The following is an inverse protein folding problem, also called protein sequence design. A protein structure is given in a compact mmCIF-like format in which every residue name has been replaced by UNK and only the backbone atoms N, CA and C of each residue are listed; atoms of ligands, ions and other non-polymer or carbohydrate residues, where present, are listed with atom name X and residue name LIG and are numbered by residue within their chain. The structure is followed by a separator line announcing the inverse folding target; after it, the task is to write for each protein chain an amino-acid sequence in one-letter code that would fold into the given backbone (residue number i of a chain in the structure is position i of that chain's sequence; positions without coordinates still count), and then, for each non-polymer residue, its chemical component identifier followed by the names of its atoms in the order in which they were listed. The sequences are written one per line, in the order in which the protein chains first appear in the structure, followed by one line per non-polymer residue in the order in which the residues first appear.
data_IF_921336039559
#
_entry.id   IF_921336039559
#
_cell.length_a   1.000
_cell.length_b   1.000
_cell.length_c   1.000
_cell.angle_alpha   90.00
_cell.angle_beta   90.00
_cell.angle_gamma   90.00
#
_symmetry.space_group_name_H-M   'P 1'
#
loop_
_entity.id
_entity.type
_entity.pdbx_description
1 polymer ?
#
# COMPACT_ATOMS: atom_id res chain seq x y z
N UNK A 1 -3.60 -8.56 14.29
CA UNK A 1 -3.48 -6.99 14.46
C UNK A 1 -3.99 -6.20 13.59
N UNK A 2 -5.07 -5.29 13.51
CA UNK A 2 -5.28 -4.27 12.25
C UNK A 2 -4.45 -3.77 11.68
N UNK A 3 -3.83 -3.45 10.18
CA UNK A 3 -2.50 -2.95 10.12
C UNK A 3 -3.30 -2.92 8.66
N UNK A 4 -4.41 -2.04 8.66
CA UNK A 4 -4.83 -1.75 7.70
C UNK A 4 -3.91 -0.94 6.22
N UNK A 5 -2.82 -0.14 6.61
CA UNK A 5 -1.66 0.03 5.98
C UNK A 5 -0.81 -0.84 5.25
N UNK A 6 -1.16 -1.95 5.95
CA UNK A 6 -0.43 -3.69 5.78
C UNK A 6 -1.22 -3.91 4.49
N UNK A 7 -2.32 -4.49 4.37
CA UNK A 7 -3.48 -4.66 3.71
C UNK A 7 -3.71 -3.55 2.30
N UNK A 8 -3.60 -2.40 2.48
CA UNK A 8 -3.52 -1.56 1.60
C UNK A 8 -2.10 -1.91 0.88
N UNK A 9 -0.76 -1.67 1.33
CA UNK A 9 0.37 -2.38 0.78
C UNK A 9 0.41 -3.15 0.11
N UNK A 10 -0.15 -4.27 0.50
CA UNK A 10 -0.12 -5.58 -0.36
C UNK A 10 -0.94 -5.23 -1.13
N UNK A 11 -2.79 -4.53 -1.10
CA UNK A 11 -3.10 -4.14 -2.63
C UNK A 11 -2.52 -3.49 -3.31
N UNK A 12 -1.99 -2.62 -3.08
CA UNK A 12 -1.16 -1.80 -4.07
C UNK A 12 0.10 -2.47 -4.69
N UNK A 13 0.58 -3.65 -4.28
CA UNK A 13 1.67 -4.24 -5.36
C UNK A 13 0.58 -5.58 -5.87
N UNK A 14 -0.18 -5.87 -5.56
CA UNK A 14 -1.23 -6.47 -6.23
C UNK A 14 -1.98 -6.05 -7.78
N UNK A 15 -1.95 -4.87 -7.47
CA UNK A 15 -2.41 -3.71 -8.56
C UNK A 15 -1.24 -4.13 -9.87
N UNK A 16 -0.53 -3.48 -9.29
CA UNK A 16 0.85 -3.54 -9.98
C UNK A 16 1.09 -4.72 -10.50
N UNK A 17 1.09 -5.81 -9.94
CA UNK A 17 1.28 -7.39 -10.17
C UNK A 17 0.60 -7.84 -11.25
N UNK A 18 -0.85 -7.34 -11.18
CA UNK A 18 -1.70 -7.46 -12.30
C UNK A 18 -1.43 -6.70 -13.90
N UNK A 19 -1.64 -5.57 -13.62
CA UNK A 19 -0.63 -4.56 -14.44
C UNK A 19 0.33 -5.04 -15.34
N UNK A 20 1.54 -5.83 -14.66
CA UNK A 20 2.39 -6.56 -15.47
C UNK A 20 2.29 -7.49 -15.95
N UNK A 21 1.16 -8.15 -15.47
CA UNK A 21 0.73 -9.89 -15.93
C UNK A 21 0.08 -9.56 -17.39
N UNK A 22 -0.82 -8.47 -17.43
CA UNK A 22 -2.05 -8.23 -18.67
C UNK A 22 -0.96 -7.45 -19.76
N UNK A 23 0.27 -6.09 -19.12
CA UNK A 23 1.43 -6.08 -19.97
C UNK A 23 1.66 -7.11 -20.86
N UNK A 24 2.43 -8.16 -20.24
CA UNK A 24 2.82 -9.46 -20.68
C UNK A 24 2.34 -9.88 -21.50
N UNK A 25 0.97 -10.39 -21.32
CA UNK A 25 -0.10 -10.65 -21.80
C UNK A 25 -0.15 -10.03 -23.21
N UNK A 26 -0.51 -8.69 -23.31
CA UNK A 26 -0.42 -8.22 -24.27
C UNK A 26 0.95 -7.45 -25.52
N UNK A 27 2.13 -8.56 -25.00
CA UNK A 27 2.59 -8.03 -25.47
C UNK A 27 3.75 -6.40 -25.22
N UNK A 28 2.66 -5.77 -24.08
CA UNK A 28 3.82 -4.67 -24.30
C UNK A 28 5.08 -4.69 -23.61
N UNK A 29 6.31 -4.39 -24.20
CA UNK A 29 7.33 -4.41 -23.39
C UNK A 29 7.70 -2.97 -22.70
N UNK A 30 7.04 -1.99 -23.17
CA UNK A 30 7.16 -0.72 -21.96
C UNK A 30 6.65 -0.98 -20.89
N UNK A 31 5.33 -1.56 -21.00
CA UNK A 31 4.60 -1.25 -19.89
C UNK A 31 5.00 -2.52 -18.94
N UNK A 32 5.44 -3.08 -19.36
CA UNK A 32 6.51 -4.16 -18.31
C UNK A 32 7.56 -3.87 -17.97
N UNK A 33 8.54 -3.29 -18.42
CA UNK A 33 9.44 -2.30 -17.64
C UNK A 33 8.78 -1.05 -17.44
N UNK A 34 7.60 -0.46 -17.10
CA UNK A 34 7.35 0.49 -16.74
C UNK A 34 7.16 -0.20 -15.21
N UNK A 35 5.78 -1.74 -14.61
CA UNK A 35 5.88 -1.85 -13.51
C UNK A 35 6.95 -2.64 -13.13
N UNK A 36 7.73 -2.97 -13.16
CA UNK A 36 9.04 -3.42 -12.95
C UNK A 36 9.78 -1.88 -12.59
N UNK A 37 9.96 -1.14 -12.85
CA UNK A 37 10.83 0.35 -12.85
C UNK A 37 10.33 0.66 -11.21
N UNK A 38 8.76 0.94 -11.18
CA UNK A 38 7.64 1.38 -9.91
C UNK A 38 7.64 0.81 -8.87
N UNK A 39 8.13 -0.84 -8.99
CA UNK A 39 7.96 -1.54 -7.57
C UNK A 39 8.14 -0.78 -6.27
N UNK A 40 9.14 -0.01 -6.62
CA UNK A 40 9.88 0.46 -5.03
C UNK A 40 9.70 2.19 -4.75
N UNK A 41 8.99 2.79 -5.93
CA UNK A 41 8.17 3.93 -5.88
C UNK A 41 6.91 4.08 -5.20
N UNK A 42 6.24 2.56 -5.77
CA UNK A 42 5.02 2.53 -5.08
C UNK A 42 5.08 2.67 -3.70
N UNK A 43 5.98 1.32 -3.12
CA UNK A 43 5.77 0.71 -1.74
C UNK A 43 6.54 2.05 -0.74
N UNK A 44 6.86 3.28 -1.57
CA UNK A 44 7.53 4.07 -0.28
C UNK A 44 6.56 5.10 0.05
N UNK A 45 6.62 5.76 1.37
CA UNK A 45 6.12 6.74 1.74
C UNK A 45 6.62 8.36 1.00
N UNK A 46 5.65 9.26 0.76
CA UNK A 46 5.73 9.94 -0.07
C UNK A 46 6.92 11.33 0.48
N UNK A 47 7.08 11.44 2.12
CA UNK A 47 8.13 11.91 2.56
C UNK A 47 9.57 11.25 2.84
N UNK A 48 9.48 10.07 2.11
CA UNK A 48 10.59 9.32 1.83
C UNK A 48 10.98 9.57 0.27
N UNK A 49 10.00 9.79 -0.70
CA UNK A 49 10.13 9.67 -2.08
C UNK A 49 11.24 10.63 -2.27
N UNK A 50 12.49 10.83 -3.49
CA UNK A 50 13.27 11.70 -4.14
C UNK A 50 12.81 12.06 -4.98
N UNK A 51 12.80 13.40 -5.55
CA UNK A 51 12.21 14.33 -6.56
C UNK A 51 12.08 13.29 -8.17
N UNK A 52 13.03 12.29 -7.92
CA UNK A 52 13.16 11.50 -9.32
C UNK A 52 12.22 10.61 -9.14
N UNK A 53 11.54 10.08 -7.35
CA UNK A 53 10.35 9.14 -7.52
C UNK A 53 8.93 9.60 -7.70
N UNK A 54 8.84 10.77 -7.29
CA UNK A 54 8.03 11.62 -6.96
C UNK A 54 7.51 12.73 -8.63
N UNK A 55 8.54 12.60 -9.94
CA UNK A 55 8.00 12.92 -10.87
C UNK A 55 8.18 11.30 -11.77
N UNK A 56 8.39 10.00 -11.06
CA UNK A 56 7.93 9.08 -11.86
C UNK A 56 6.44 8.19 -11.22
N UNK A 57 6.38 8.97 -10.59
CA UNK A 57 4.78 8.41 -9.87
C UNK A 57 3.53 9.93 -10.51
N UNK A 58 4.07 10.95 -10.66
CA UNK A 58 3.34 11.53 -11.37
C UNK A 58 3.12 11.17 -12.72
N UNK A 59 4.17 10.85 -13.37
CA UNK A 59 4.29 10.06 -15.15
C UNK A 59 3.55 9.12 -14.80
N UNK A 60 3.11 8.13 -13.84
CA UNK A 60 2.59 7.04 -13.99
C UNK A 60 0.83 6.89 -14.47
N UNK A 61 0.54 8.48 -13.59
CA UNK A 61 -1.07 8.54 -13.81
C UNK A 61 -1.06 9.11 -15.57
N UNK A 62 -0.18 9.24 -16.42
CA UNK A 62 -0.38 9.11 -18.09
C UNK A 62 -0.15 7.81 -18.73
N UNK A 63 0.51 6.88 -18.03
CA UNK A 63 0.93 6.32 -18.62
C UNK A 63 1.02 4.73 -18.14
N UNK A 64 0.35 4.78 -16.96
CA UNK A 64 -0.53 3.03 -17.04
C UNK A 64 -1.68 2.90 -17.80
N UNK A 65 -2.01 2.52 -18.44
CA UNK A 65 -3.76 2.06 -18.41
C UNK A 65 -4.96 2.38 -17.43
N UNK A 66 -5.62 3.71 -17.50
CA UNK A 66 -6.19 4.10 -16.91
C UNK A 66 -6.00 4.85 -15.92
N UNK A 67 -4.46 5.07 -15.17
CA UNK A 67 -3.62 5.56 -13.94
C UNK A 67 -4.47 4.74 -12.77
N UNK A 68 -4.41 3.59 -13.21
CA UNK A 68 -4.87 2.77 -11.90
C UNK A 68 -4.13 2.74 -10.71
N UNK A 69 -2.75 2.14 -11.05
CA UNK A 69 -1.87 1.83 -9.92
C UNK A 69 -1.56 3.15 -9.09
N UNK A 70 -1.53 4.65 -10.22
CA UNK A 70 -1.59 6.08 -9.66
C UNK A 70 -2.88 6.35 -8.18
N UNK A 71 -4.31 6.12 -8.68
CA UNK A 71 -5.14 5.97 -7.98
C UNK A 71 -5.37 5.68 -7.02
N UNK A 72 -4.78 4.07 -7.16
CA UNK A 72 -4.58 3.13 -5.86
C UNK A 72 -3.56 3.89 -4.87
N UNK A 73 -2.05 4.48 -5.06
CA UNK A 73 -1.48 5.18 -4.33
C UNK A 73 -2.20 6.27 -3.67
N UNK A 74 -2.93 7.21 -4.33
CA UNK A 74 -3.95 8.14 -3.89
C UNK A 74 -4.47 7.57 -2.21
N UNK A 75 -5.00 6.54 -3.10
CA UNK A 75 -6.01 5.57 -1.49
C UNK A 75 -5.28 5.24 -0.81
N UNK A 76 -3.80 4.78 -1.04
CA UNK A 76 -3.27 4.65 0.22
C UNK A 76 -2.98 5.76 1.14
N UNK A 77 -2.33 6.87 0.08
CA UNK A 77 -1.92 8.01 1.26
C UNK A 77 -3.44 8.64 1.42
N UNK A 78 -4.37 8.81 1.57
CA UNK A 78 -5.72 8.84 2.24
C UNK A 78 -5.59 7.73 3.17
N UNK A 79 -5.52 6.67 3.38
CA UNK A 79 -5.73 6.06 4.38
C UNK A 79 -4.39 6.48 5.45
N UNK A 80 -3.16 6.24 4.89
CA UNK A 80 -2.17 7.27 5.88
C UNK A 80 -2.62 8.60 6.84
N UNK A 81 -3.50 9.38 6.06
CA UNK A 81 -3.57 10.21 6.58
C UNK A 81 -4.84 10.47 7.76
N UNK A 82 -5.76 9.80 6.99
CA UNK A 82 -7.03 9.62 8.06
C UNK A 82 -6.42 9.05 9.36
N UNK A 83 -5.17 8.18 9.71
CA UNK A 83 -4.94 7.25 11.08
C UNK A 83 -4.38 8.45 11.63
N UNK A 84 -4.25 9.81 11.58
CA UNK A 84 -3.40 10.61 11.92
C UNK A 84 -4.82 11.87 12.64
N UNK A 85 -5.65 11.57 12.30
CA UNK A 85 -7.06 12.50 12.51
C UNK A 85 -7.84 12.13 13.81
N UNK A 86 -8.34 13.06 14.53
CA UNK A 86 -9.28 12.53 15.26
C UNK A 86 -10.66 11.73 15.06
N UNK A 87 -10.86 11.11 15.71
CA UNK A 87 -12.27 9.86 15.62
C UNK A 87 -12.90 9.98 14.71
N UNK A 88 -13.77 11.70 15.21
CA UNK A 88 -14.53 11.86 14.13
C UNK A 88 -14.35 12.39 13.21
N UNK A 89 -13.32 12.64 12.70
CA UNK A 89 -13.04 13.38 11.22
C UNK A 89 -12.88 11.68 10.50
N UNK A 90 -12.23 11.03 11.32
CA UNK A 90 -10.89 9.43 10.75
C UNK A 90 -12.78 8.98 9.99
N UNK A 91 -13.65 9.09 10.99
CA UNK A 91 -15.27 8.37 10.72
C UNK A 91 -15.44 8.71 9.68
N UNK A 92 -15.80 10.40 9.20
CA UNK A 92 -16.34 10.62 8.38
C UNK A 92 -15.00 9.97 6.91
N UNK A 93 -14.19 10.62 7.19
CA UNK A 93 -12.60 9.98 6.25
C UNK A 93 -13.15 8.40 5.78
N UNK A 94 -12.77 7.68 6.51
CA UNK A 94 -13.19 6.00 6.22
C UNK A 94 -13.95 5.66 5.78
N UNK A 95 -15.35 6.61 5.78
CA UNK A 95 -16.87 6.31 4.79
C UNK A 95 -16.44 6.97 3.78
N UNK A 96 -16.08 8.10 3.25
CA UNK A 96 -15.34 8.74 1.81
C UNK A 96 -14.15 7.44 1.14
N UNK A 97 -13.68 6.96 2.27
CA UNK A 97 -12.65 6.39 1.04
C UNK A 97 -13.01 5.28 1.04
N UNK A 98 -13.87 4.41 2.06
CA UNK A 98 -14.89 3.16 1.33
C UNK A 98 -15.92 3.45 -0.15
N UNK A 99 -16.40 4.40 -0.08
CA UNK A 99 -17.02 4.89 -1.04
C UNK A 99 -16.13 4.94 -2.57
N UNK A 100 -14.81 5.84 -2.50
CA UNK A 100 -14.43 5.69 -3.72
C UNK A 100 -13.59 4.78 -3.79
N UNK A 101 -12.76 4.22 -3.08
CA UNK A 101 -12.13 2.58 -3.26
C UNK A 101 -13.24 1.76 -3.97
N UNK A 102 -14.45 1.59 -3.46
CA UNK A 102 -15.30 0.80 -4.38
C UNK A 102 -15.83 1.21 -5.47
N UNK A 103 -15.58 2.42 -6.00
CA UNK A 103 -16.04 3.23 -7.20
C UNK A 103 -14.65 2.91 -8.49
N UNK A 104 -13.79 2.70 -7.73
CA UNK A 104 -12.58 3.06 -8.43
C UNK A 104 -11.93 2.09 -9.25
N UNK A 105 -12.92 1.08 -9.85
CA UNK A 105 -13.04 -0.27 -11.01
C UNK A 105 -11.78 -0.54 -10.98
N UNK A 106 -10.68 -0.95 -9.64
CA UNK A 106 -9.56 -1.62 -9.81
C UNK A 106 -10.12 -2.92 -8.36
N UNK A 107 -10.22 -4.24 -9.32
CA UNK A 107 -10.56 -4.79 -8.41
C UNK A 107 -10.21 -5.24 -6.87
N UNK A 108 -8.52 -4.73 -6.69
CA UNK A 108 -7.66 -5.26 -5.48
C UNK A 108 -8.35 -4.59 -4.68
N UNK A 109 -8.55 -3.52 -5.39
CA UNK A 109 -8.93 -2.21 -4.52
C UNK A 109 -10.54 -2.32 -3.79
N UNK A 110 -11.25 -2.37 -4.68
CA UNK A 110 -12.64 -2.93 -4.44
C UNK A 110 -12.89 -3.87 -3.34
N UNK A 111 -11.74 -5.36 -3.59
CA UNK A 111 -11.86 -6.02 -2.61
C UNK A 111 -11.84 -5.47 -1.17
N UNK A 112 -10.47 -4.82 -1.13
CA UNK A 112 -10.29 -4.36 0.16
C UNK A 112 -11.18 -3.16 0.72
N UNK A 113 -12.01 -2.77 -0.11
CA UNK A 113 -13.23 -1.63 0.60
C UNK A 113 -13.54 -2.83 0.97
N UNK A 114 -14.21 -3.70 0.75
CA UNK A 114 -15.25 -4.94 1.27
C UNK A 114 -14.62 -5.11 2.70
N UNK A 115 -13.86 -5.32 2.63
CA UNK A 115 -12.85 -5.91 3.94
C UNK A 115 -12.80 -5.04 5.24
N UNK A 116 -12.29 -3.66 4.76
CA UNK A 116 -12.52 -3.04 5.47
C UNK A 116 -14.24 -2.06 6.13
N UNK A 117 -14.85 -2.07 4.99
CA UNK A 117 -16.38 -2.31 5.34
C UNK A 117 -16.19 -2.97 6.52
N UNK A 118 -16.15 -4.24 6.15
CA UNK A 118 -16.77 -5.54 7.31
C UNK A 118 -15.79 -4.47 8.34
N UNK A 119 -14.83 -4.53 8.58
CA UNK A 119 -14.17 -4.30 9.80
C UNK A 119 -14.08 -3.02 10.41
N UNK A 120 -15.03 -2.32 9.79
CA UNK A 120 -15.11 -0.88 10.46
C UNK A 120 -14.95 -0.05 11.83
N UNK A 121 -15.71 -1.09 12.73
CA UNK A 121 -16.15 -1.13 13.80
C UNK A 121 -15.05 -1.35 14.78
N UNK A 122 -14.01 -2.08 14.65
CA UNK A 122 -12.58 -2.19 15.19
C UNK A 122 -11.59 -1.54 14.60
N UNK A 123 -11.61 -0.91 13.15
CA UNK A 123 -10.41 -0.16 12.75
C UNK A 123 -10.91 1.19 13.33
N UNK A 124 -11.99 1.98 13.73
CA UNK A 124 -12.51 2.86 14.60
C UNK A 124 -12.20 2.84 16.24
N UNK A 125 -12.54 1.59 16.72
CA UNK A 125 -12.04 1.37 18.21
C UNK A 125 -10.16 0.98 18.23
N UNK A 126 -9.84 0.76 17.22
CA UNK A 126 -8.41 1.40 17.24
C UNK A 126 -7.83 2.37 17.35
N UNK A 127 -8.29 3.57 16.59
CA UNK A 127 -8.39 5.36 16.38
C UNK A 127 -8.97 5.33 17.96
N UNK A 128 -9.58 5.10 18.21
CA UNK A 128 -10.26 5.71 19.76
C UNK A 128 -9.40 5.77 20.67
N UNK A 129 -9.42 4.58 20.76
CA UNK A 129 -8.28 4.15 21.60
C UNK A 129 -6.44 4.46 22.10
N UNK A 130 -6.47 5.40 20.98
CA UNK A 130 -4.82 5.67 21.03
C UNK A 130 -3.86 5.13 20.38
N UNK A 131 -4.22 3.79 19.82
CA UNK A 131 -3.24 3.04 19.27
C UNK A 131 -2.33 3.95 18.12
N UNK A 132 -2.55 5.12 17.59
CA UNK A 132 -2.55 5.93 16.61
C UNK A 132 -0.95 6.29 16.85
N UNK A 133 -0.33 5.47 15.62
CA UNK A 133 1.12 5.94 15.18
C UNK A 133 2.25 5.62 16.14
N UNK A 134 2.78 5.76 17.43
CA UNK A 134 4.06 5.04 17.95
C UNK A 134 4.23 3.82 18.47
N UNK A 135 3.09 3.61 18.67
CA UNK A 135 2.72 2.13 19.02
C UNK A 135 2.63 0.99 17.37
N UNK A 136 1.60 1.73 16.43
CA UNK A 136 1.94 0.94 15.72
C UNK A 136 2.75 0.95 14.18
N UNK A 137 3.73 2.20 14.15
CA UNK A 137 4.83 2.17 13.86
C UNK A 137 6.39 1.37 14.30
N UNK A 138 5.80 1.40 15.94
CA UNK A 138 7.32 0.53 16.77
C UNK A 138 6.46 -0.92 16.48
N UNK A 139 5.27 -1.43 16.24
CA UNK A 139 4.82 -2.86 16.13
C UNK A 139 5.09 -3.04 14.58
N UNK A 140 5.38 -2.27 13.41
CA UNK A 140 4.85 -2.46 12.15
C UNK A 140 6.64 -2.64 11.96
N UNK A 141 7.47 -1.68 12.42
CA UNK A 141 8.93 -1.69 12.85
C UNK A 141 9.47 -3.03 13.57
N UNK A 142 8.80 -3.62 14.28
CA UNK A 142 9.24 -4.93 15.09
C UNK A 142 8.82 -6.10 14.38
N UNK A 143 7.74 -6.04 13.48
CA UNK A 143 7.65 -7.18 12.53
C UNK A 143 8.47 -6.77 11.17
N UNK A 144 9.02 -5.47 10.34
CA UNK A 144 9.87 -5.56 9.99
C UNK A 144 11.30 -6.10 10.00
N UNK A 145 11.59 -5.85 11.65
CA UNK A 145 13.16 -6.81 11.95
C UNK A 145 12.91 -8.09 12.19
N UNK A 146 11.92 -8.41 12.53
CA UNK A 146 11.14 -10.07 12.94
C UNK A 146 11.66 -10.63 11.62
N UNK A 147 11.25 -9.65 10.37
CA UNK A 147 10.59 -10.87 8.66
C UNK A 147 12.28 -10.67 8.60
N UNK A 148 13.04 -9.45 9.01
CA UNK A 148 14.73 -9.49 8.32
C UNK A 148 15.07 -10.29 9.16
N UNK A 149 14.92 -10.25 10.46
CA UNK A 149 16.30 -11.46 11.25
C UNK A 149 15.14 -12.79 10.41
N UNK A 150 14.32 -13.00 10.11
CA UNK A 150 13.47 -14.82 9.99
C UNK A 150 14.43 -15.08 8.00
N UNK A 151 14.50 -13.67 7.80
CA UNK A 151 14.98 -13.77 6.13
C UNK A 151 16.94 -14.43 6.89
N UNK A 152 17.64 -13.35 7.71
CA UNK A 152 18.58 -13.52 7.87
C UNK A 152 19.41 -14.70 7.59
N UNK A 153 18.89 -15.36 8.24
CA UNK A 153 19.68 -16.70 8.53
C UNK A 153 19.84 -17.98 7.14
N UNK A 154 19.29 -17.30 6.06
CA UNK A 154 19.38 -18.90 4.91
C UNK A 154 20.91 -18.30 4.48
N UNK A 155 22.12 -18.32 5.12
CA UNK A 155 23.19 -18.93 4.14
C UNK A 155 24.10 -19.69 5.17
N UNK A 156 23.57 -21.10 4.67
CA UNK A 156 24.39 -22.50 5.27
C UNK A 156 26.44 -21.70 4.34
N UNK A 157 27.19 -21.45 5.31
CA UNK A 157 28.43 -21.80 4.76
C UNK A 157 29.56 -21.29 5.72
N UNK A 158 29.98 -20.76 5.97
CA UNK A 158 31.50 -21.07 6.92
C UNK A 158 31.16 -21.26 8.46
N UNK A 159 31.23 -22.72 8.77
CA UNK A 159 33.07 -22.97 9.92
C UNK A 159 32.79 -24.58 10.03
N UNK A 160 33.61 -24.92 8.90
CA UNK A 160 35.07 -25.40 9.37
C UNK A 160 36.15 -25.06 9.54
N UNK A 161 36.26 -24.63 10.65
CA UNK A 161 37.53 -24.56 11.38
C UNK A 161 37.81 -24.77 13.05
#
# INVERSE_FOLDING_TARGET
GFHIVSWMTGALDDVRKRLWNDARRDGDQEGVKRMRGVKYAVLKNPDRLTDRQDESLAALGNTDPKGQLYRAWQLKELLRTLLKHPIEQATAELRHWVFWASHSRIPEIVELSQKIRRRRPDILRTIELGYSNARLEAFNNRIKVTIRMAYGFHHVDNLIA
#
